data_IF_865311380636
#
_entry.id   IF_865311380636
#
_cell.length_a   1.000
_cell.length_b   1.000
_cell.length_c   1.000
_cell.angle_alpha   90.00
_cell.angle_beta   90.00
_cell.angle_gamma   90.00
#
_symmetry.space_group_name_H-M   'P 1'
#
loop_
_entity.id
_entity.type
_entity.pdbx_description
1 polymer ?
#
# COMPACT_ATOMS: atom_id res chain seq x y z
N UNK A 1 3.45 -28.68 -6.76
CA UNK A 1 2.81 -28.35 -5.57
C UNK A 1 1.97 -27.16 -5.34
N UNK A 2 0.78 -27.51 -4.84
CA UNK A 2 -0.10 -26.51 -5.22
C UNK A 2 -0.70 -25.67 -3.64
N UNK A 3 0.15 -24.67 -3.15
CA UNK A 3 0.32 -23.73 -1.93
C UNK A 3 -1.34 -23.05 -1.22
N UNK A 4 -1.75 -23.63 -0.47
CA UNK A 4 -3.11 -23.64 0.26
C UNK A 4 -4.18 -23.87 -0.80
N UNK A 5 -4.22 -25.13 -1.37
CA UNK A 5 -5.50 -25.32 -2.44
C UNK A 5 -6.98 -25.22 -1.88
N UNK A 6 -7.04 -24.85 -0.24
CA UNK A 6 -8.05 -24.62 0.11
C UNK A 6 -8.64 -23.13 0.54
N UNK A 7 -7.40 -22.34 0.18
CA UNK A 7 -7.40 -21.23 0.32
C UNK A 7 -8.36 -20.15 -0.57
N UNK A 8 -9.44 -18.95 0.14
CA UNK A 8 -10.58 -18.39 -0.68
C UNK A 8 -9.41 -17.08 -0.85
N UNK A 9 -9.87 -17.18 -2.69
CA UNK A 9 -8.84 -15.71 -3.10
C UNK A 9 -9.32 -14.52 -3.02
N UNK A 10 -9.66 -14.04 -2.51
CA UNK A 10 -10.21 -12.10 -2.78
C UNK A 10 -9.29 -11.34 -3.40
N UNK A 11 -9.56 -10.99 -4.42
CA UNK A 11 -8.78 -10.02 -5.28
C UNK A 11 -9.59 -8.34 -5.77
N UNK A 12 -8.87 -7.60 -4.86
CA UNK A 12 -9.34 -6.65 -4.93
C UNK A 12 -8.39 -5.94 -5.43
N UNK A 13 -8.65 -5.02 -6.53
CA UNK A 13 -7.74 -4.60 -7.96
C UNK A 13 -8.49 -2.87 -7.74
N UNK A 14 -7.43 -1.66 -7.86
CA UNK A 14 -7.70 -0.30 -7.88
C UNK A 14 -6.61 0.15 -9.41
N UNK A 15 -7.50 1.03 -10.28
CA UNK A 15 -7.12 1.78 -11.32
C UNK A 15 -6.35 2.80 -10.62
N UNK A 16 -5.34 2.88 -11.76
CA UNK A 16 -4.54 4.98 -11.40
C UNK A 16 -6.13 6.00 -11.62
N UNK A 17 -6.60 5.86 -12.35
CA UNK A 17 -8.02 6.57 -12.43
C UNK A 17 -8.82 6.95 -10.94
N UNK A 18 -8.72 5.47 -10.70
CA UNK A 18 -9.61 5.53 -9.47
C UNK A 18 -9.09 5.96 -7.75
N UNK A 19 -7.71 5.53 -8.29
CA UNK A 19 -6.77 6.04 -7.05
C UNK A 19 -6.66 7.55 -7.24
N UNK A 20 -6.29 7.96 -8.37
CA UNK A 20 -6.06 9.77 -8.47
C UNK A 20 -7.90 10.81 -7.76
N UNK A 21 -8.60 10.19 -8.56
CA UNK A 21 -9.91 11.01 -9.14
C UNK A 21 -11.52 10.62 -7.90
N UNK A 22 -11.19 9.36 -7.14
CA UNK A 22 -12.93 8.76 -6.80
C UNK A 22 -12.38 8.91 -5.69
N UNK A 23 -14.27 9.33 -4.95
CA UNK A 23 -14.45 9.37 -3.79
C UNK A 23 -13.88 8.70 -2.58
N UNK A 24 -14.17 8.99 -1.80
CA UNK A 24 -13.37 7.58 -0.46
C UNK A 24 -15.29 6.81 -0.60
N UNK A 25 -16.64 7.49 -0.62
CA UNK A 25 -17.57 6.93 -0.23
C UNK A 25 -17.60 5.95 -1.70
N UNK A 26 -17.33 6.38 -3.39
CA UNK A 26 -17.35 5.80 -4.26
C UNK A 26 -16.20 3.78 -3.89
N UNK A 27 -15.14 4.61 -3.82
CA UNK A 27 -14.63 3.24 -3.42
C UNK A 27 -15.05 2.55 -2.36
N UNK A 28 -15.73 2.77 -1.32
CA UNK A 28 -15.71 2.03 0.12
C UNK A 28 -17.48 1.34 -0.89
N UNK A 29 -18.18 1.99 -1.61
CA UNK A 29 -19.23 1.44 -2.64
C UNK A 29 -18.91 -0.28 -3.11
N UNK A 30 -17.38 -0.08 -3.71
CA UNK A 30 -17.08 -1.05 -4.81
C UNK A 30 -16.29 -2.21 -3.93
N UNK A 31 -15.96 -1.99 -2.58
CA UNK A 31 -15.34 -3.01 -2.24
C UNK A 31 -16.74 -3.85 -0.83
N UNK A 32 -17.61 -3.54 -1.39
CA UNK A 32 -18.77 -3.90 -0.39
C UNK A 32 -19.03 -5.89 -0.81
N UNK A 33 -18.67 -5.88 -1.60
CA UNK A 33 -18.61 -7.71 -1.95
C UNK A 33 -17.55 -8.10 -1.61
N UNK A 34 -16.65 -7.63 -1.68
CA UNK A 34 -15.13 -8.15 -0.65
C UNK A 34 -15.70 -8.57 0.86
N UNK A 35 -16.04 -7.41 0.96
CA UNK A 35 -16.95 -7.02 2.66
C UNK A 35 -17.91 -8.26 2.87
N UNK A 36 -18.55 -8.54 1.78
CA UNK A 36 -19.79 -9.49 1.95
C UNK A 36 -19.27 -11.19 2.09
N UNK A 37 -18.20 -11.25 0.92
CA UNK A 37 -17.23 -12.26 1.39
C UNK A 37 -16.36 -12.78 2.70
N UNK A 38 -15.94 -11.44 3.06
CA UNK A 38 -15.30 -12.02 4.46
C UNK A 38 -15.92 -11.99 5.61
N UNK A 39 -17.68 -11.82 5.26
CA UNK A 39 -18.86 -11.94 6.70
C UNK A 39 -19.63 -13.40 6.38
N UNK A 40 -19.47 -14.33 5.03
CA UNK A 40 -19.77 -15.05 4.80
C UNK A 40 -19.51 -16.33 5.58
N UNK A 41 -19.99 -17.67 6.22
CA UNK A 41 -19.95 -17.92 7.32
C UNK A 41 -18.74 -18.64 6.87
N UNK A 42 -18.07 -18.59 8.52
CA UNK A 42 -16.52 -18.71 8.29
C UNK A 42 -16.23 -20.22 7.87
N UNK A 43 -15.14 -21.02 7.49
CA UNK A 43 -14.70 -22.21 7.50
C UNK A 43 -14.10 -22.49 9.33
N UNK A 44 -13.93 -23.81 9.00
CA UNK A 44 -13.20 -24.35 10.74
C UNK A 44 -11.81 -23.68 10.25
N UNK A 45 -11.37 -22.80 11.39
CA UNK A 45 -9.93 -22.09 11.45
C UNK A 45 -9.39 -21.13 10.16
N UNK A 46 -11.10 -20.63 9.74
CA UNK A 46 -9.95 -19.18 8.48
C UNK A 46 -9.32 -17.99 8.96
N UNK A 47 -8.12 -17.64 8.46
CA UNK A 47 -7.67 -16.86 8.86
C UNK A 47 -7.11 -16.08 7.66
N UNK A 48 -7.36 -14.58 8.35
CA UNK A 48 -7.24 -13.80 6.95
C UNK A 48 -5.97 -13.08 6.79
N UNK A 49 -5.55 -13.56 5.57
CA UNK A 49 -4.09 -12.77 5.75
C UNK A 49 -4.07 -11.91 4.16
N UNK A 50 -3.68 -10.64 4.16
CA UNK A 50 -3.56 -9.62 3.63
C UNK A 50 -2.14 -9.69 2.80
N UNK A 51 -2.14 -9.19 1.49
CA UNK A 51 -1.05 -8.92 0.28
C UNK A 51 -1.83 -7.40 -0.03
N UNK A 52 -0.93 -6.73 0.38
CA UNK A 52 -1.17 -5.55 0.06
C UNK A 52 -0.03 -4.77 -0.88
N UNK A 53 0.09 -4.44 -2.29
CA UNK A 53 0.81 -4.15 -3.51
C UNK A 53 0.35 -2.72 -3.78
N UNK A 54 1.92 -1.95 -3.73
CA UNK A 54 1.92 -0.02 -3.67
C UNK A 54 0.67 0.67 -2.77
N UNK A 55 0.95 1.97 -3.05
CA UNK A 55 -0.15 2.43 -2.20
C UNK A 55 -1.58 2.57 -2.41
N UNK A 56 -1.81 2.22 -3.75
CA UNK A 56 -3.14 1.51 -4.48
C UNK A 56 -4.05 0.46 -3.42
N UNK A 57 -2.73 -0.57 -3.62
CA UNK A 57 -3.44 -1.88 -2.52
C UNK A 57 -3.85 -1.18 -0.84
N UNK A 58 -2.79 -0.23 -0.20
CA UNK A 58 -2.90 0.32 1.01
C UNK A 58 -4.47 0.92 0.92
N UNK A 59 -4.84 1.50 -0.03
CA UNK A 59 -5.71 2.52 -0.52
C UNK A 59 -7.17 1.73 -0.14
N UNK A 60 -7.26 0.79 -0.99
CA UNK A 60 -8.13 -0.68 -1.16
C UNK A 60 -8.14 -1.68 0.41
N UNK A 61 -7.37 -1.64 1.09
CA UNK A 61 -7.29 -2.43 2.60
C UNK A 61 -8.17 -1.41 3.45
N UNK A 62 -7.37 -0.24 3.53
CA UNK A 62 -7.88 0.72 3.85
C UNK A 62 -9.69 1.32 3.55
N UNK A 63 -10.31 1.03 2.52
CA UNK A 63 -11.64 0.94 2.24
C UNK A 63 -12.60 -0.24 2.86
N UNK A 64 -11.64 -1.41 2.74
CA UNK A 64 -12.51 -2.46 2.79
C UNK A 64 -12.52 -2.62 4.17
N UNK A 65 -11.14 -2.13 5.01
CA UNK A 65 -11.28 -2.39 6.91
C UNK A 65 -12.44 -1.39 7.15
N UNK A 66 -12.23 -0.16 6.84
CA UNK A 66 -13.82 0.92 7.02
C UNK A 66 -14.78 0.23 6.83
N UNK A 67 -15.59 -0.29 5.76
CA UNK A 67 -16.40 -0.99 5.14
C UNK A 67 -16.69 -2.30 6.29
N UNK A 68 -15.94 -2.85 6.45
CA UNK A 68 -15.92 -4.17 7.51
C UNK A 68 -16.26 -3.70 9.52
N UNK A 69 -15.38 -2.70 9.36
CA UNK A 69 -15.59 -1.64 10.81
C UNK A 69 -16.98 -1.54 10.89
N UNK A 70 -17.60 -0.43 10.04
CA UNK A 70 -19.28 0.43 9.80
C UNK A 70 -20.34 -1.50 10.07
N UNK A 71 -19.62 -2.56 9.27
CA UNK A 71 -20.61 -3.44 9.23
C UNK A 71 -20.82 -4.44 10.69
N UNK A 72 -19.53 -4.43 11.19
CA UNK A 72 -19.73 -5.32 12.23
C UNK A 72 -19.04 -4.94 13.85
N UNK A 73 -18.53 -3.75 14.06
CA UNK A 73 -18.38 -2.74 14.86
C UNK A 73 -16.67 -3.16 15.03
N UNK A 74 -16.21 -3.97 14.51
CA UNK A 74 -14.90 -4.69 15.50
C UNK A 74 -13.92 -4.18 13.74
N UNK A 75 -12.51 -3.83 14.42
CA UNK A 75 -11.60 -3.67 12.88
C UNK A 75 -10.95 -5.45 12.42
N UNK A 76 -10.92 -5.04 10.96
CA UNK A 76 -10.73 -6.78 10.46
C UNK A 76 -9.84 -7.33 10.62
N UNK A 77 -10.08 -8.24 11.30
CA UNK A 77 -9.44 -9.95 11.74
C UNK A 77 -8.26 -10.46 11.21
N UNK A 78 -7.50 -9.38 10.64
CA UNK A 78 -6.47 -10.08 9.65
C UNK A 78 -4.91 -10.50 10.75
N UNK A 79 -4.76 -11.91 10.50
CA UNK A 79 -3.51 -12.10 10.91
C UNK A 79 -1.97 -12.13 10.57
N UNK A 80 -2.25 -11.69 9.64
CA UNK A 80 -0.71 -10.85 8.84
C UNK A 80 -1.07 -10.16 7.62
N UNK A 81 -0.16 -9.46 7.34
CA UNK A 81 -0.20 -8.36 5.99
C UNK A 81 1.06 -7.67 5.90
N UNK A 82 1.50 -8.53 4.44
CA UNK A 82 2.85 -8.59 3.61
C UNK A 82 2.30 -7.06 3.10
N UNK A 83 2.65 -5.98 2.75
CA UNK A 83 3.29 -4.55 2.45
C UNK A 83 4.06 -4.59 1.07
N UNK A 84 3.53 -4.68 0.49
CA UNK A 84 5.03 -4.69 -0.88
C UNK A 84 4.92 -3.40 -1.69
N UNK A 85 6.06 -1.84 -1.23
CA UNK A 85 6.61 -1.24 -1.70
C UNK A 85 5.16 -0.04 -1.55
N UNK A 86 4.65 0.14 -0.28
CA UNK A 86 4.02 0.61 0.81
C UNK A 86 4.27 0.79 1.94
N UNK A 87 3.46 1.67 2.86
CA UNK A 87 3.01 2.99 2.44
C UNK A 87 3.91 4.27 1.74
N UNK A 88 4.15 5.51 0.93
CA UNK A 88 5.01 6.11 0.68
C UNK A 88 3.83 7.77 0.37
N UNK A 89 4.60 8.75 0.89
CA UNK A 89 4.27 9.81 0.43
C UNK A 89 4.62 10.39 -0.77
N UNK A 90 3.63 11.73 -1.34
CA UNK A 90 4.46 12.26 -2.64
C UNK A 90 6.09 12.98 -2.63
N UNK A 91 6.92 12.90 -2.88
CA UNK A 91 8.10 13.03 -2.59
C UNK A 91 8.63 13.93 -4.03
N UNK A 92 9.09 15.31 -3.54
CA UNK A 92 9.42 16.23 -4.85
C UNK A 92 10.35 15.69 -5.91
N UNK A 93 11.28 15.07 -5.78
CA UNK A 93 12.64 14.28 -6.58
C UNK A 93 11.49 13.69 -7.63
N UNK A 94 11.17 12.25 -6.79
CA UNK A 94 10.27 11.41 -7.85
C UNK A 94 9.25 11.99 -8.35
N UNK A 95 8.47 12.57 -7.82
CA UNK A 95 7.04 13.32 -8.66
C UNK A 95 7.85 13.72 -9.88
N UNK A 96 8.51 14.74 -9.46
CA UNK A 96 9.75 15.33 -10.91
C UNK A 96 9.99 14.48 -11.33
N UNK A 97 11.07 13.98 -11.32
CA UNK A 97 11.07 12.41 -12.12
C UNK A 97 10.59 11.68 -13.29
N UNK A 98 9.42 11.26 -12.57
CA UNK A 98 8.56 10.44 -12.91
C UNK A 98 7.32 10.83 -13.69
N UNK A 99 7.43 12.58 -13.71
CA UNK A 99 6.50 13.16 -14.57
C UNK A 99 7.45 13.85 -15.72
N UNK A 100 8.92 13.70 -15.54
CA UNK A 100 9.88 14.15 -16.41
C UNK A 100 9.82 13.36 -17.83
N UNK A 101 9.52 11.76 -17.71
CA UNK A 101 9.86 10.93 -18.37
C UNK A 101 9.19 11.39 -20.15
N UNK A 102 7.68 11.44 -20.20
CA UNK A 102 7.25 12.00 -20.97
C UNK A 102 8.22 12.57 -22.18
N UNK A 103 8.90 13.89 -21.28
CA UNK A 103 9.11 15.09 -21.52
C UNK A 103 10.83 15.28 -22.46
N UNK A 104 11.48 13.90 -22.19
CA UNK A 104 12.62 13.33 -22.45
C UNK A 104 12.95 13.16 -23.74
N UNK A 105 11.85 13.16 -24.89
CA UNK A 105 12.09 13.19 -26.10
C UNK A 105 11.97 14.51 -26.82
N UNK A 106 10.98 15.36 -25.92
CA UNK A 106 10.50 16.86 -26.98
C UNK A 106 11.97 17.89 -27.01
N UNK A 107 11.56 18.15 -28.35
CA UNK A 107 12.57 19.48 -28.23
C UNK A 107 12.58 20.35 -27.60
N UNK A 108 13.79 21.32 -27.50
CA UNK A 108 13.51 22.80 -25.98
C UNK A 108 12.46 23.12 -26.22
N UNK A 109 11.91 23.71 -27.66
CA UNK A 109 10.72 24.60 -27.28
C UNK A 109 9.55 24.47 -26.53
N UNK A 110 8.97 23.20 -26.52
CA UNK A 110 7.95 22.10 -25.87
C UNK A 110 8.74 21.72 -24.69
N UNK A 111 9.81 21.54 -24.62
CA UNK A 111 10.27 20.68 -23.38
C UNK A 111 10.61 21.67 -22.36
N UNK A 112 11.16 23.10 -22.60
CA UNK A 112 10.82 24.07 -21.04
C UNK A 112 9.73 24.74 -21.20
N UNK A 113 8.88 24.91 -21.73
CA UNK A 113 7.35 25.13 -20.91
C UNK A 113 6.28 23.89 -20.35
N UNK A 114 6.87 22.30 -20.75
CA UNK A 114 6.76 22.03 -20.28
C UNK A 114 7.25 21.25 -18.65
N UNK A 115 8.44 21.44 -18.71
CA UNK A 115 9.14 21.09 -17.06
C UNK A 115 8.91 22.34 -16.16
N UNK A 116 8.53 23.63 -16.50
CA UNK A 116 8.13 24.73 -15.77
C UNK A 116 6.87 24.16 -15.17
N UNK A 117 6.09 23.81 -16.10
CA UNK A 117 4.50 23.20 -15.40
C UNK A 117 5.02 21.91 -14.41
N UNK A 118 5.85 21.27 -15.07
CA UNK A 118 6.23 19.71 -14.14
C UNK A 118 6.86 20.28 -12.75
N UNK A 119 7.37 21.45 -12.68
CA UNK A 119 8.35 22.19 -11.63
C UNK A 119 7.15 22.34 -10.84
N UNK A 120 6.45 23.21 -11.54
CA UNK A 120 5.51 24.10 -10.85
C UNK A 120 4.46 22.82 -10.04
N UNK A 121 3.96 22.14 -10.75
CA UNK A 121 3.03 20.96 -10.30
C UNK A 121 3.80 19.91 -9.25
N UNK A 122 4.76 19.14 -9.15
CA UNK A 122 5.65 18.34 -8.15
C UNK A 122 5.28 19.71 -6.90
N UNK A 123 6.26 20.80 -7.32
CA UNK A 123 6.67 21.50 -6.01
C UNK A 123 5.08 21.99 -5.48
N UNK A 124 4.19 22.31 -5.80
CA UNK A 124 2.37 22.34 -5.16
C UNK A 124 2.08 21.04 -4.59
N UNK A 125 2.01 20.14 -5.22
CA UNK A 125 1.93 18.65 -4.72
C UNK A 125 2.89 18.55 -3.05
N UNK A 126 4.03 18.66 -3.35
CA UNK A 126 4.73 18.68 -2.14
C UNK A 126 4.79 19.35 -1.11
N UNK A 127 4.88 20.75 -1.52
CA UNK A 127 4.19 22.08 -0.22
C UNK A 127 3.02 21.34 0.22
N UNK A 128 2.06 21.19 -0.58
CA UNK A 128 0.41 20.76 0.22
C UNK A 128 0.69 19.94 0.75
N UNK A 129 1.24 18.77 0.65
CA UNK A 129 1.26 17.69 1.18
C UNK A 129 1.69 17.72 2.72
N UNK A 130 3.08 18.29 2.37
CA UNK A 130 3.55 18.54 3.84
C UNK A 130 3.62 19.26 4.52
N UNK A 131 2.82 20.76 4.13
CA UNK A 131 2.62 21.37 5.03
C UNK A 131 1.13 22.04 5.09
N UNK A 132 0.34 21.43 4.24
CA UNK A 132 -1.11 21.97 4.96
C UNK A 132 -1.53 20.84 6.26
N UNK A 133 -2.45 21.29 6.41
CA UNK A 133 -3.08 19.94 7.58
C UNK A 133 -3.84 18.83 6.63
N UNK A 134 -3.76 17.94 7.51
CA UNK A 134 -3.57 16.45 6.87
C UNK A 134 -4.87 16.12 6.35
N UNK A 135 -6.11 17.32 6.50
CA UNK A 135 -7.50 16.99 6.51
C UNK A 135 -7.27 16.88 4.85
N UNK A 136 -6.54 18.16 4.44
CA UNK A 136 -6.53 18.95 2.89
C UNK A 136 -6.22 16.76 2.11
N UNK A 137 -5.65 16.67 2.49
CA UNK A 137 -5.37 15.50 1.47
C UNK A 137 -5.64 13.76 2.55
N UNK A 138 -6.38 14.02 2.76
CA UNK A 138 -7.12 12.91 3.63
C UNK A 138 -7.67 11.49 3.07
N UNK A 139 -8.43 11.68 2.02
CA UNK A 139 -8.62 10.78 0.74
C UNK A 139 -7.64 10.45 0.02
N UNK A 140 -6.73 10.73 -0.35
CA UNK A 140 -5.84 10.92 -1.29
C UNK A 140 -4.78 9.97 -0.82
N UNK A 141 -3.98 10.55 0.34
CA UNK A 141 -2.76 10.37 1.03
C UNK A 141 -2.86 9.71 2.64
N UNK A 142 -3.22 10.60 3.69
CA UNK A 142 -3.03 10.17 5.01
C UNK A 142 -4.12 9.11 5.55
N UNK A 143 -5.22 9.41 4.95
CA UNK A 143 -6.26 8.36 5.53
C UNK A 143 -5.49 6.78 4.91
N UNK A 144 -5.44 6.44 3.68
CA UNK A 144 -4.57 5.11 3.57
C UNK A 144 -3.30 4.62 4.20
N UNK A 145 -2.73 6.46 4.21
CA UNK A 145 -1.55 6.06 4.38
C UNK A 145 -1.45 5.61 6.42
N UNK A 146 -2.32 6.43 6.99
CA UNK A 146 -2.48 6.02 8.46
C UNK A 146 -3.63 4.62 9.16
N UNK A 147 -4.46 4.67 8.23
CA UNK A 147 -5.03 3.72 8.62
C UNK A 147 -4.83 2.20 8.36
N UNK A 148 -3.89 1.93 7.60
CA UNK A 148 -3.28 0.64 7.77
C UNK A 148 -2.49 0.33 9.13
N UNK A 149 -1.95 1.17 9.91
CA UNK A 149 -1.93 1.03 10.99
C UNK A 149 -2.70 2.18 12.10
N UNK A 150 -3.91 1.86 11.85
CA UNK A 150 -5.10 2.21 12.78
C UNK A 150 -5.55 0.81 13.32
N UNK A 151 -5.59 1.03 14.69
CA UNK A 151 -6.13 -0.66 15.52
C UNK A 151 -7.37 -0.32 15.76
N UNK A 152 -8.41 0.94 15.26
CA UNK A 152 -9.88 0.90 14.94
C UNK A 152 -10.14 0.04 13.97
N UNK A 153 -9.76 0.08 12.55
CA UNK A 153 -9.39 -0.44 11.25
C UNK A 153 -8.82 -1.99 11.54
N UNK A 154 -7.72 -2.13 12.01
CA UNK A 154 -6.66 -3.40 11.71
C UNK A 154 -6.62 -3.68 13.06
N UNK A 155 -6.74 -5.16 13.17
CA UNK A 155 -6.88 -6.21 14.43
C UNK A 155 -5.23 -5.91 15.00
N UNK A 156 -5.57 -5.12 16.66
CA UNK A 156 -3.32 -5.16 16.66
C UNK A 156 -2.23 -6.02 16.99
N UNK A 157 -3.06 -7.61 16.69
CA UNK A 157 -2.19 -8.39 16.82
C UNK A 157 -1.47 -8.81 15.32
N UNK A 158 -1.98 -7.86 14.33
CA UNK A 158 -1.53 -8.19 13.17
C UNK A 158 0.02 -8.37 13.02
N UNK A 159 0.40 -9.09 12.25
CA UNK A 159 2.10 -9.53 12.18
C UNK A 159 2.32 -8.28 10.85
N UNK A 160 3.00 -7.84 10.36
CA UNK A 160 3.11 -6.79 9.39
C UNK A 160 4.73 -6.88 8.78
N UNK A 161 4.47 -7.19 7.92
CA UNK A 161 5.52 -7.68 6.87
C UNK A 161 6.08 -6.93 5.96
N UNK A 162 7.01 -5.97 6.26
CA UNK A 162 7.28 -4.87 4.91
C UNK A 162 7.93 -5.16 3.91
N UNK A 163 7.99 -4.98 2.89
CA UNK A 163 9.06 -5.94 1.60
C UNK A 163 9.00 -4.64 0.38
N UNK A 164 10.42 -4.19 0.50
CA UNK A 164 10.67 -3.07 -0.35
C UNK A 164 12.41 -3.30 -1.23
N UNK A 165 12.21 -2.03 -1.85
CA UNK A 165 13.32 -1.92 -2.44
C UNK A 165 14.10 -0.54 -2.34
N UNK A 166 15.52 -0.34 -2.44
CA UNK A 166 16.17 0.86 -2.98
C UNK A 166 15.81 1.33 -3.98
N UNK A 167 15.74 0.55 -5.29
CA UNK A 167 15.54 1.02 -6.34
C UNK A 167 14.42 1.22 -7.39
N UNK A 168 13.04 0.92 -6.12
CA UNK A 168 11.61 1.61 -6.11
C UNK A 168 11.80 2.94 -6.82
N UNK A 169 11.65 3.58 -7.66
CA UNK A 169 11.31 5.02 -8.27
C UNK A 169 10.22 5.79 -7.99
N UNK A 170 9.28 4.96 -7.74
CA UNK A 170 7.65 5.27 -7.30
C UNK A 170 7.55 5.49 -5.47
N UNK A 171 8.50 4.37 -4.72
CA UNK A 171 8.22 4.59 -3.04
C UNK A 171 9.38 4.69 -2.52
N UNK A 172 9.79 6.06 -1.89
CA UNK A 172 11.44 5.34 -0.80
C UNK A 172 11.22 4.68 -0.19
N UNK A 173 12.08 3.92 -0.02
CA UNK A 173 12.54 2.74 0.91
C UNK A 173 12.28 3.33 1.93
N UNK A 174 12.94 4.89 2.76
CA UNK A 174 12.92 5.33 4.05
C UNK A 174 11.22 5.90 4.31
N UNK A 175 10.77 5.98 3.26
CA UNK A 175 9.18 6.41 3.68
C UNK A 175 8.63 4.76 4.05
N UNK A 176 8.79 3.52 3.67
CA UNK A 176 8.89 2.54 4.22
C UNK A 176 8.78 2.09 5.29
N UNK A 177 10.57 2.08 5.67
CA UNK A 177 10.50 2.19 7.06
C UNK A 177 10.14 2.75 8.02
N UNK A 178 10.30 4.35 7.84
CA UNK A 178 9.63 4.89 8.48
C UNK A 178 8.27 4.80 9.37
N UNK A 179 7.38 4.36 8.32
CA UNK A 179 5.97 3.47 8.53
C UNK A 179 6.26 2.33 9.06
N UNK A 180 6.97 1.41 9.12
CA UNK A 180 7.30 0.37 9.82
C UNK A 180 7.66 0.61 11.16
N UNK A 181 8.47 1.25 11.41
CA UNK A 181 8.77 2.40 12.71
C UNK A 181 7.38 2.60 13.52
N UNK A 182 6.47 3.45 12.56
CA UNK A 182 5.34 3.83 13.34
C UNK A 182 4.12 2.91 13.56
N UNK A 183 4.13 1.47 13.19
CA UNK A 183 3.93 0.32 13.39
C UNK A 183 4.14 -0.64 14.58
N UNK A 184 5.62 -0.34 15.01
CA UNK A 184 6.17 -1.10 16.05
C UNK A 184 5.87 0.01 16.89
N UNK A 185 5.82 1.58 16.84
CA UNK A 185 5.77 2.33 17.91
C UNK A 185 3.58 2.18 18.44
N UNK A 186 3.50 1.61 17.36
CA UNK A 186 1.84 1.69 18.01
C UNK A 186 1.58 0.50 18.68
N UNK A 187 2.69 -0.83 18.39
CA UNK A 187 2.24 -2.10 19.13
C UNK A 187 2.37 -3.27 18.29
N UNK A 188 2.19 -3.47 17.17
CA UNK A 188 2.16 -4.06 16.13
C UNK A 188 3.74 -5.07 16.28
N UNK A 189 3.51 -6.18 15.86
CA UNK A 189 4.43 -7.08 15.17
C UNK A 189 4.62 -6.69 13.64
N UNK A 190 6.39 -6.59 13.98
CA UNK A 190 6.51 -6.25 12.05
C UNK A 190 8.25 -7.01 11.71
N UNK A 191 7.99 -6.88 10.89
CA UNK A 191 9.35 -7.76 9.50
C UNK A 191 9.35 -6.97 8.44
N UNK A 192 10.58 -6.58 8.01
CA UNK A 192 11.07 -6.06 6.98
C UNK A 192 12.29 -6.61 6.63
N UNK A 193 11.93 -6.40 4.72
CA UNK A 193 12.37 -7.50 4.03
C UNK A 193 12.86 -6.00 3.10
N UNK A 194 14.39 -5.92 2.66
CA UNK A 194 14.64 -5.34 1.50
C UNK A 194 15.44 -6.03 0.44
N UNK A 195 14.91 -5.94 -0.46
CA UNK A 195 15.14 -6.92 -2.29
C UNK A 195 15.95 -5.77 -2.74
N UNK A 196 17.12 -5.93 -3.14
CA UNK A 196 18.06 -5.28 -3.95
C UNK A 196 17.77 -5.45 -5.04
N UNK A 197 17.98 -4.40 -6.29
CA UNK A 197 17.47 -4.38 -7.37
C UNK A 197 16.20 -4.68 -8.22
N UNK A 198 15.22 -4.58 -7.53
CA UNK A 198 13.72 -4.86 -7.47
C UNK A 198 13.10 -3.61 -7.85
N UNK A 199 12.54 -3.57 -9.09
CA UNK A 199 11.42 -2.27 -9.21
C UNK A 199 10.29 -2.06 -8.27
N UNK A 200 9.16 -0.96 -8.57
CA UNK A 200 7.97 -1.22 -7.93
C UNK A 200 7.08 -2.37 -7.81
N UNK A 201 6.33 -2.93 -6.60
CA UNK A 201 5.91 -4.21 -7.11
C UNK A 201 6.14 -5.17 -7.68
N UNK A 202 7.51 -5.35 -8.09
CA UNK A 202 8.33 -6.32 -8.73
C UNK A 202 9.50 -7.06 -7.62
N UNK A 203 9.04 -6.93 -6.09
CA UNK A 203 10.06 -7.41 -5.26
C UNK A 203 10.18 -8.73 -5.76
N UNK A 204 9.49 -10.02 -6.25
CA UNK A 204 9.93 -11.28 -6.82
C UNK A 204 11.00 -11.30 -7.57
N UNK A 205 11.02 -10.35 -8.36
CA UNK A 205 12.14 -10.14 -9.46
C UNK A 205 13.28 -9.28 -9.30
N UNK A 206 13.25 -9.26 -7.60
CA UNK A 206 14.67 -8.30 -6.96
C UNK A 206 15.92 -9.67 -7.42
N UNK A 207 17.18 -9.33 -7.04
CA UNK A 207 18.61 -9.85 -7.16
C UNK A 207 17.94 -11.35 -6.69
N UNK A 208 17.22 -11.61 -5.52
CA UNK A 208 17.57 -12.76 -4.92
C UNK A 208 16.33 -13.83 -5.50
N UNK A 209 15.54 -13.26 -6.53
CA UNK A 209 14.37 -13.72 -7.13
C UNK A 209 12.87 -14.35 -6.88
N UNK A 210 12.28 -14.92 -7.01
CA UNK A 210 11.00 -15.33 -6.57
C UNK A 210 11.07 -16.02 -5.26
N UNK A 211 12.37 -16.79 -5.02
CA UNK A 211 12.59 -17.69 -3.57
C UNK A 211 12.47 -16.45 -2.83
N UNK A 212 13.51 -15.49 -3.06
CA UNK A 212 13.89 -14.85 -1.63
C UNK A 212 12.34 -14.04 -1.19
N UNK A 213 11.28 -13.26 -2.33
CA UNK A 213 9.88 -12.71 -2.19
C UNK A 213 9.30 -13.89 -1.38
N UNK A 214 8.93 -15.29 -1.95
CA UNK A 214 8.27 -15.94 -1.32
C UNK A 214 8.15 -16.62 -0.32
N UNK A 215 9.97 -16.90 -0.18
CA UNK A 215 10.27 -17.09 1.18
C UNK A 215 10.32 -15.95 2.12
N UNK A 216 9.90 -14.65 2.37
CA UNK A 216 9.58 -13.77 3.49
C UNK A 216 7.73 -13.89 3.37
N UNK A 217 7.36 -13.81 2.58
CA UNK A 217 5.58 -14.35 2.52
C UNK A 217 5.21 -15.25 2.93
N UNK A 218 5.85 -16.41 3.41
CA UNK A 218 5.74 -17.85 3.90
C UNK A 218 6.27 -17.70 5.17
N UNK A 219 7.27 -16.78 5.65
CA UNK A 219 7.36 -16.64 6.85
C UNK A 219 6.80 -15.83 7.77
N UNK A 220 6.14 -15.12 7.02
CA UNK A 220 5.46 -13.76 7.80
C UNK A 220 3.90 -14.26 8.03
N UNK A 221 3.55 -15.23 7.18
CA UNK A 221 1.88 -16.34 7.45
C UNK A 221 2.34 -17.64 8.51
N UNK A 222 3.25 -18.20 8.42
CA UNK A 222 3.91 -18.92 9.56
C UNK A 222 3.79 -18.50 10.69
N UNK A 223 4.78 -17.16 10.91
CA UNK A 223 4.87 -16.42 12.37
C UNK A 223 3.55 -16.21 12.64
N UNK A 224 2.27 -15.69 11.99
CA UNK A 224 1.05 -15.34 12.62
C UNK A 224 0.07 -16.58 12.96
N UNK A 225 0.73 -17.79 12.28
CA UNK A 225 -0.43 -19.04 12.49
C UNK A 225 0.46 -19.54 14.25
N UNK A 226 1.85 -18.73 14.95
CA UNK A 226 2.18 -19.07 16.16
C UNK A 226 1.73 -17.45 16.57
#
# INVERSE_FOLDING_TARGET
>A
MSLYPHARIILATMTVTQFMVQSEATRQAEVKEAVTALLSPPQEDERLFIHCLSNGGAKRVYSIAGVYQKATGSPLPVKAMVIDSAPGIPQFRRDLHALSVPARKLNWLLWAPYMTVVVAVASAIYVSVHWMPKWWWRELVWGPHEGVNDHALINPKCLKGFVYSKEDIIIDWRDVEGHAKLAEEKGYRVEKKLIEGAEHVKMFKGAGGEEDYWGFVKMIWDKAMD
#
